data_IF_305424296952
#
_entry.id   IF_305424296952
#
_cell.length_a   1.000
_cell.length_b   1.000
_cell.length_c   1.000
_cell.angle_alpha   90.00
_cell.angle_beta   90.00
_cell.angle_gamma   90.00
#
_symmetry.space_group_name_H-M   'P 1'
#
loop_
_entity.id
_entity.type
_entity.pdbx_description
1 polymer ?
#
# COMPACT_ATOMS: atom_id res chain seq x y z
N UNK A 1 -14.24 24.00 -5.37
CA UNK A 1 -12.97 23.76 -4.64
C UNK A 1 -12.71 22.80 -3.56
N UNK A 2 -13.76 23.47 -2.84
CA UNK A 2 -13.38 23.26 -1.17
C UNK A 2 -13.65 21.59 -0.91
N UNK A 3 -14.22 20.96 -1.85
CA UNK A 3 -14.98 19.53 -1.87
C UNK A 3 -13.41 18.84 -2.43
N UNK A 4 -13.02 19.53 -3.57
CA UNK A 4 -11.72 18.51 -4.16
C UNK A 4 -10.68 18.11 -3.24
N UNK A 5 -10.29 19.51 -2.59
CA UNK A 5 -9.34 19.87 -1.54
C UNK A 5 -9.45 18.98 0.17
N UNK A 6 -10.67 18.91 0.10
CA UNK A 6 -11.07 17.96 1.56
C UNK A 6 -10.92 16.39 1.07
N UNK A 7 -11.46 15.49 -0.26
CA UNK A 7 -10.88 14.45 -0.77
C UNK A 7 -9.43 13.94 -0.84
N UNK A 8 -8.68 15.36 -1.22
CA UNK A 8 -7.55 14.88 -1.59
C UNK A 8 -6.91 14.95 0.23
N UNK A 9 -7.25 15.40 0.86
CA UNK A 9 -6.44 15.95 2.74
C UNK A 9 -6.79 14.51 3.11
N UNK A 10 -8.01 13.75 2.94
CA UNK A 10 -8.80 12.77 3.44
C UNK A 10 -7.95 11.55 2.59
N UNK A 11 -7.70 11.67 1.31
CA UNK A 11 -6.78 10.27 0.77
C UNK A 11 -5.24 10.44 1.41
N UNK A 12 -4.83 11.41 1.49
CA UNK A 12 -3.72 12.15 2.03
C UNK A 12 -3.30 10.83 3.35
N UNK A 13 -4.20 11.41 4.55
CA UNK A 13 -3.95 10.87 5.96
C UNK A 13 -4.90 9.35 5.55
N UNK A 14 -5.66 8.98 4.54
CA UNK A 14 -5.90 7.34 4.22
C UNK A 14 -4.18 6.88 3.76
N UNK A 15 -3.69 7.55 2.87
CA UNK A 15 -2.89 6.46 2.49
C UNK A 15 -1.26 6.42 2.96
N UNK A 16 -1.37 7.59 3.94
CA UNK A 16 -0.29 8.00 5.03
C UNK A 16 -0.21 8.08 6.42
N UNK A 17 0.93 8.04 7.23
CA UNK A 17 0.50 8.49 8.61
C UNK A 17 0.23 9.83 8.91
N UNK A 18 0.10 10.66 8.07
CA UNK A 18 0.07 12.37 8.19
C UNK A 18 -1.25 12.52 8.48
N UNK A 19 -1.19 13.10 9.96
CA UNK A 19 -2.51 13.30 10.74
C UNK A 19 -3.31 14.30 9.93
N UNK A 20 -3.92 14.14 8.98
CA UNK A 20 -5.45 15.06 8.36
C UNK A 20 -6.32 14.05 9.16
N UNK A 21 -6.85 15.46 9.74
CA UNK A 21 -8.38 15.30 10.15
C UNK A 21 -9.15 14.11 9.00
N UNK A 22 -9.37 13.15 9.25
CA UNK A 22 -10.86 12.52 7.98
C UNK A 22 -12.03 13.19 8.05
N UNK A 23 -11.44 14.38 7.03
CA UNK A 23 -12.50 15.62 6.91
C UNK A 23 -13.28 15.43 5.85
N UNK A 24 -13.63 14.93 5.32
CA UNK A 24 -14.46 14.47 4.39
C UNK A 24 -15.48 13.22 4.58
N UNK A 25 -17.10 13.73 4.57
CA UNK A 25 -18.21 12.73 4.64
C UNK A 25 -18.26 11.59 3.50
N UNK A 26 -17.35 11.60 2.37
CA UNK A 26 -17.64 10.92 0.67
C UNK A 26 -16.38 9.89 1.21
N UNK A 27 -15.56 9.12 2.51
CA UNK A 27 -14.89 8.43 2.38
C UNK A 27 -15.24 7.00 1.42
N UNK A 28 -14.19 6.63 0.44
CA UNK A 28 -14.53 5.51 -0.34
C UNK A 28 -13.94 5.41 -1.75
N UNK A 29 -14.54 5.11 -2.55
CA UNK A 29 -14.34 4.75 -4.14
C UNK A 29 -14.12 6.36 -4.65
N UNK A 30 -14.75 7.25 -4.36
CA UNK A 30 -14.46 8.82 -4.85
C UNK A 30 -12.89 9.34 -4.74
N UNK A 31 -12.05 8.67 -3.77
CA UNK A 31 -11.10 8.74 -3.32
C UNK A 31 -9.61 8.32 -4.06
N UNK A 32 -9.88 7.56 -5.33
CA UNK A 32 -9.68 6.45 -6.18
C UNK A 32 -8.47 8.01 -7.31
N UNK A 33 -9.17 8.87 -7.61
CA UNK A 33 -8.78 9.70 -8.18
C UNK A 33 -7.59 10.22 -8.05
N UNK A 34 -7.26 10.09 -6.40
CA UNK A 34 -6.15 11.04 -5.75
C UNK A 34 -5.17 9.61 -5.19
N UNK A 35 -5.24 8.68 -5.51
CA UNK A 35 -4.49 7.41 -5.05
C UNK A 35 -2.70 7.53 -6.07
N UNK A 36 -3.26 7.98 -7.02
CA UNK A 36 -2.06 7.88 -8.13
C UNK A 36 -0.77 9.32 -7.42
N UNK A 37 -1.56 10.45 -7.15
CA UNK A 37 -1.14 11.42 -6.90
C UNK A 37 -0.64 11.34 -5.17
N UNK A 38 -1.36 10.82 -4.36
CA UNK A 38 -0.21 10.54 -3.11
C UNK A 38 1.07 9.24 -3.28
N UNK A 39 0.62 8.34 -4.29
CA UNK A 39 1.97 7.60 -4.78
C UNK A 39 3.24 8.32 -5.24
N UNK A 40 2.72 9.49 -5.65
CA UNK A 40 3.85 10.56 -6.61
C UNK A 40 4.55 10.83 -5.78
N UNK A 41 3.40 11.30 -4.46
CA UNK A 41 4.07 12.26 -3.45
C UNK A 41 5.02 11.24 -2.48
N UNK A 42 4.67 10.32 -2.37
CA UNK A 42 5.61 9.26 -1.43
C UNK A 42 6.68 9.17 -3.03
N UNK A 43 6.68 8.86 -3.72
CA UNK A 43 7.79 8.68 -4.62
C UNK A 43 8.53 9.78 -4.63
N UNK A 44 8.28 10.71 -4.86
CA UNK A 44 9.62 12.18 -4.36
C UNK A 44 9.63 12.38 -3.44
N UNK A 45 8.88 12.18 -2.21
CA UNK A 45 10.04 11.80 -1.00
C UNK A 45 11.11 10.60 -1.05
N UNK A 46 10.73 9.47 -1.39
CA UNK A 46 11.80 8.52 -1.46
C UNK A 46 12.99 8.64 -2.73
N UNK A 47 12.77 9.80 -3.59
CA UNK A 47 13.46 10.15 -3.94
C UNK A 47 14.85 10.93 -3.54
N UNK A 48 14.03 11.53 -3.18
CA UNK A 48 15.24 12.83 -1.94
C UNK A 48 15.46 12.05 -0.82
N UNK A 49 15.03 10.97 -0.19
CA UNK A 49 15.73 10.21 0.58
C UNK A 49 16.46 9.72 -0.14
N UNK A 50 16.84 9.01 -0.99
CA UNK A 50 17.82 8.10 -0.93
C UNK A 50 19.09 9.28 -1.72
N UNK A 51 19.06 10.29 -2.35
CA UNK A 51 19.98 11.51 -2.47
C UNK A 51 20.45 12.12 -1.18
N UNK A 52 19.31 12.00 -0.49
CA UNK A 52 20.12 12.28 1.26
C UNK A 52 20.89 11.34 1.72
N UNK A 53 20.29 10.11 1.67
CA UNK A 53 21.60 9.06 2.64
C UNK A 53 22.57 8.69 1.62
N UNK A 54 22.37 8.72 0.60
CA UNK A 54 23.44 8.40 -0.31
C UNK A 54 25.32 9.18 -0.30
N UNK A 55 24.63 10.54 0.61
CA UNK A 55 25.80 11.44 1.35
C UNK A 55 26.12 11.37 2.09
N UNK A 56 25.92 10.02 3.40
CA UNK A 56 26.20 9.71 4.21
C UNK A 56 26.90 8.16 4.47
N UNK A 57 25.99 7.33 3.49
CA UNK A 57 25.78 6.36 3.60
C UNK A 57 26.48 5.38 2.38
N UNK A 58 26.62 3.95 2.47
CA UNK A 58 26.84 3.28 1.30
C UNK A 58 25.56 3.13 0.29
N UNK A 59 25.24 2.69 -0.88
CA UNK A 59 24.25 2.54 -1.47
C UNK A 59 23.13 2.03 -0.45
N UNK A 60 24.11 0.30 -0.66
CA UNK A 60 23.24 -0.84 0.17
C UNK A 60 22.44 -0.09 1.41
N UNK A 61 23.04 0.68 2.54
CA UNK A 61 22.11 0.93 3.66
C UNK A 61 21.21 2.20 3.41
N UNK A 62 21.42 2.71 2.51
CA UNK A 62 20.71 4.13 1.95
C UNK A 62 19.46 3.52 1.44
N UNK A 63 19.64 2.45 0.87
CA UNK A 63 18.91 1.93 -0.05
C UNK A 63 16.98 1.49 1.55
N UNK A 64 18.23 0.48 2.59
CA UNK A 64 17.43 0.24 3.74
C UNK A 64 16.76 1.42 4.14
N UNK A 65 17.65 2.67 4.46
CA UNK A 65 16.60 3.80 5.12
C UNK A 65 15.58 3.97 4.35
N UNK A 66 16.06 4.33 3.04
CA UNK A 66 14.87 5.02 1.89
C UNK A 66 13.37 3.93 2.29
N UNK A 67 13.91 2.50 2.18
CA UNK A 67 12.84 1.47 1.97
C UNK A 67 11.90 1.40 3.53
N UNK A 68 12.52 1.71 4.29
CA UNK A 68 12.44 1.78 5.75
C UNK A 68 11.28 3.11 5.94
N UNK A 69 11.63 4.05 5.65
CA UNK A 69 10.52 5.62 5.56
C UNK A 69 9.71 5.37 4.29
N UNK A 70 9.83 4.85 3.15
CA UNK A 70 8.92 4.26 2.37
C UNK A 70 6.99 3.33 3.31
N UNK A 71 7.85 2.59 3.32
CA UNK A 71 6.61 1.69 4.65
C UNK A 71 6.11 2.43 5.66
N UNK A 72 7.28 3.26 6.82
CA UNK A 72 6.90 3.99 7.74
C UNK A 72 5.67 5.25 7.14
N UNK A 73 5.98 5.85 5.98
CA UNK A 73 5.06 6.73 5.76
C UNK A 73 3.69 6.22 4.92
N UNK A 74 4.07 4.78 4.06
CA UNK A 74 2.51 4.41 3.38
C UNK A 74 1.81 4.16 4.62
N UNK A 75 1.80 4.41 5.69
CA UNK A 75 0.79 3.72 6.97
C UNK A 75 -0.14 2.40 7.27
N UNK A 76 1.27 1.48 6.49
CA UNK A 76 0.99 0.29 6.61
C UNK A 76 0.04 -0.71 6.11
N UNK A 77 -1.46 0.35 5.75
CA UNK A 77 -2.73 -0.16 5.33
C UNK A 77 -2.40 -0.97 4.20
N UNK A 78 -1.46 -0.91 3.56
CA UNK A 78 -1.14 -1.54 2.19
C UNK A 78 -0.76 -3.09 2.35
N UNK A 79 0.66 -2.80 3.30
CA UNK A 79 1.04 -4.45 3.79
C UNK A 79 0.19 -4.95 4.64
N UNK A 80 -0.67 -4.51 5.59
CA UNK A 80 -1.79 -5.08 6.24
C UNK A 80 -2.54 -5.99 5.67
N UNK A 81 -3.27 -5.13 4.22
CA UNK A 81 -3.93 -5.71 3.75
C UNK A 81 -3.80 -7.19 2.64
N UNK A 82 -1.88 -6.72 2.25
CA UNK A 82 -1.99 -7.81 1.27
C UNK A 82 -1.62 -9.40 2.13
N UNK A 83 -0.95 -9.01 3.74
CA UNK A 83 -0.64 -9.87 4.40
C UNK A 83 -1.99 -10.57 4.66
N UNK A 84 -3.02 -10.21 4.82
CA UNK A 84 -4.51 -10.51 5.09
C UNK A 84 -4.88 -11.19 4.21
N UNK A 85 -4.93 -11.23 2.81
CA UNK A 85 -5.52 -11.67 1.70
C UNK A 85 -4.65 -12.31 1.58
N UNK A 86 -2.80 -12.72 1.88
CA UNK A 86 -2.55 -13.97 1.95
C UNK A 86 -2.78 -14.67 3.01
N UNK A 87 -2.69 -14.15 4.29
CA UNK A 87 -3.70 -15.55 5.14
C UNK A 87 -4.74 -16.17 4.74
N UNK A 88 -5.62 -14.89 4.40
CA UNK A 88 -7.19 -15.67 4.10
C UNK A 88 -6.88 -16.68 3.29
N UNK A 89 -6.23 -16.16 2.05
CA UNK A 89 -6.24 -17.44 0.70
C UNK A 89 -5.83 -18.82 1.55
N UNK A 90 -4.99 -18.50 2.14
CA UNK A 90 -3.58 -20.20 2.16
C UNK A 90 -4.42 -20.56 3.82
N UNK A 91 -4.74 -20.08 4.57
CA UNK A 91 -5.15 -20.65 5.84
C UNK A 91 -6.92 -20.84 5.57
N UNK A 92 -7.35 -20.95 4.48
CA UNK A 92 -8.93 -20.88 4.56
C UNK A 92 -8.98 -22.29 4.03
N UNK A 93 -7.93 -23.16 4.27
CA UNK A 93 -8.26 -24.92 4.53
C UNK A 93 -9.18 -25.40 5.48
N UNK A 94 -8.39 -24.66 6.63
CA UNK A 94 -9.02 -24.41 8.12
C UNK A 94 -9.95 -24.03 9.01
N UNK A 95 -10.23 -23.01 8.32
CA UNK A 95 -11.26 -21.91 8.82
C UNK A 95 -11.66 -21.42 7.61
N UNK A 96 -12.40 -20.77 8.05
CA UNK A 96 -13.16 -19.59 7.20
C UNK A 96 -13.05 -18.21 6.68
N UNK A 97 -12.97 -17.59 5.27
CA UNK A 97 -11.95 -16.76 5.16
C UNK A 97 -12.59 -15.16 6.24
N UNK A 98 -13.38 -15.06 6.66
CA UNK A 98 -14.29 -14.20 6.86
C UNK A 98 -13.26 -14.37 8.99
N UNK A 99 -13.19 -15.60 9.30
CA UNK A 99 -12.78 -15.59 10.77
C UNK A 99 -10.78 -15.36 10.74
N UNK A 100 -10.75 -15.80 9.10
CA UNK A 100 -9.09 -15.01 9.61
C UNK A 100 -9.31 -13.67 9.57
N UNK A 101 -9.75 -12.69 8.56
CA UNK A 101 -10.03 -11.68 8.74
C UNK A 101 -10.23 -10.77 9.84
N UNK A 102 -10.53 -11.58 10.72
CA UNK A 102 -11.31 -10.80 12.26
C UNK A 102 -10.06 -11.18 13.29
N UNK A 103 -9.02 -12.02 12.49
CA UNK A 103 -8.03 -12.88 13.98
C UNK A 103 -6.75 -11.79 14.07
N UNK A 104 -6.35 -11.54 14.66
CA UNK A 104 -5.31 -10.04 14.69
C UNK A 104 -4.18 -10.49 14.60
N UNK A 105 -4.24 -11.93 14.77
CA UNK A 105 -2.71 -12.54 14.22
C UNK A 105 -1.99 -12.83 12.88
N UNK A 106 -1.02 -12.52 12.73
CA UNK A 106 -0.23 -12.61 11.01
C UNK A 106 0.20 -14.04 10.91
N UNK A 107 -0.36 -14.49 10.36
CA UNK A 107 0.07 -16.34 9.83
C UNK A 107 1.42 -16.08 9.56
N UNK A 108 2.36 -17.33 9.56
CA UNK A 108 3.58 -17.91 8.83
C UNK A 108 3.72 -17.28 7.68
N UNK A 109 2.40 -18.44 7.15
CA UNK A 109 2.43 -17.78 5.10
C UNK A 109 2.60 -16.12 4.95
N UNK A 110 1.50 -15.47 5.74
CA UNK A 110 1.82 -13.71 5.56
C UNK A 110 3.20 -13.27 5.55
N UNK A 111 3.96 -13.39 7.00
CA UNK A 111 5.47 -13.21 7.65
C UNK A 111 6.18 -13.55 6.38
N UNK A 112 6.29 -14.47 5.56
CA UNK A 112 6.90 -14.82 4.45
C UNK A 112 6.84 -14.33 3.29
N UNK A 113 5.41 -14.23 3.16
CA UNK A 113 5.00 -13.21 1.59
C UNK A 113 5.34 -11.69 1.98
N UNK A 114 5.33 -11.29 3.14
CA UNK A 114 5.76 -10.04 3.90
C UNK A 114 6.91 -9.66 3.37
N UNK A 115 8.15 -10.58 3.69
CA UNK A 115 9.59 -10.63 3.21
C UNK A 115 9.43 -10.35 2.24
N UNK A 116 9.17 -11.08 1.06
CA UNK A 116 9.33 -11.34 -0.22
C UNK A 116 9.31 -10.52 -0.85
N UNK A 117 8.29 -9.87 -0.17
CA UNK A 117 7.89 -8.51 -0.95
C UNK A 117 8.96 -7.22 -0.34
N UNK A 118 9.42 -6.88 0.83
CA UNK A 118 9.67 -6.51 1.09
C UNK A 118 11.42 -6.70 0.70
N UNK A 119 11.82 -7.29 0.66
CA UNK A 119 13.34 -8.07 -0.32
C UNK A 119 12.90 -7.49 -1.66
N UNK A 120 12.06 -8.08 -2.33
CA UNK A 120 12.10 -7.19 -3.90
C UNK A 120 11.93 -5.68 -3.95
N UNK A 121 11.32 -5.52 -2.89
CA UNK A 121 11.62 -3.95 -3.26
C UNK A 121 12.98 -4.01 -2.80
N UNK A 122 13.79 -4.02 -1.94
CA UNK A 122 15.21 -3.68 -1.70
C UNK A 122 15.88 -3.65 -2.91
N UNK A 123 15.95 -5.03 -3.29
CA UNK A 123 16.76 -5.34 -5.13
C UNK A 123 16.00 -4.64 -6.22
N UNK A 124 14.54 -3.96 -6.34
CA UNK A 124 14.61 -2.96 -7.62
C UNK A 124 15.09 -1.57 -7.08
N UNK A 125 15.12 -1.19 -5.79
CA UNK A 125 15.65 0.14 -5.26
C UNK A 125 17.08 0.13 -5.42
N UNK A 126 17.95 -1.23 -5.02
CA UNK A 126 19.31 -1.12 -4.82
C UNK A 126 19.74 -1.25 -6.43
N UNK A 127 19.11 -1.87 -7.18
CA UNK A 127 19.36 -2.70 -8.84
C UNK A 127 19.56 -1.28 -10.10
N UNK A 128 18.51 -0.67 -9.76
CA UNK A 128 17.57 0.73 -10.95
C UNK A 128 18.33 1.75 -10.79
N UNK A 129 17.26 2.34 -11.78
CA UNK A 129 17.70 4.31 -11.85
C UNK A 129 16.61 4.48 -10.78
N UNK A 130 17.46 5.92 -10.38
CA UNK A 130 16.04 6.50 -9.43
C UNK A 130 15.11 6.99 -9.73
N UNK A 131 14.57 6.61 -10.82
CA UNK A 131 12.81 6.52 -11.00
C UNK A 131 12.39 6.13 -10.68
N UNK A 132 12.55 4.80 -10.40
CA UNK A 132 12.16 3.62 -9.56
C UNK A 132 11.33 3.98 -8.56
N UNK A 133 12.44 5.01 -7.72
CA UNK A 133 12.22 5.25 -6.71
C UNK A 133 10.84 6.03 -6.15
N UNK A 134 10.21 6.95 -7.90
CA UNK A 134 9.08 7.15 -8.15
C UNK A 134 7.85 6.75 -8.27
N UNK A 135 8.20 5.83 -9.12
CA UNK A 135 7.39 4.78 -9.82
C UNK A 135 6.24 3.44 -8.96
N UNK A 136 7.66 3.13 -7.70
CA UNK A 136 6.89 1.95 -7.40
C UNK A 136 6.02 2.29 -6.35
N UNK A 137 6.16 3.36 -5.68
CA UNK A 137 5.04 4.43 -4.74
C UNK A 137 3.80 4.37 -5.65
N UNK A 138 4.00 4.94 -6.50
CA UNK A 138 2.46 5.17 -7.50
C UNK A 138 1.89 3.85 -8.06
N UNK A 139 2.36 3.04 -8.62
CA UNK A 139 2.06 1.70 -8.70
C UNK A 139 1.61 0.89 -7.51
N UNK A 140 2.19 0.89 -6.51
CA UNK A 140 1.52 0.32 -4.98
C UNK A 140 -0.17 0.99 -4.67
N UNK A 141 0.20 2.38 -4.96
CA UNK A 141 -1.25 3.32 -4.52
C UNK A 141 -2.05 2.83 -5.73
N UNK A 142 -1.82 2.91 -7.01
CA UNK A 142 -2.68 2.60 -7.67
C UNK A 142 -3.14 0.54 -7.64
N UNK A 143 -1.90 0.32 -7.75
CA UNK A 143 -2.43 -1.17 -7.43
C UNK A 143 -3.70 -1.08 -6.32
N UNK A 144 -3.84 -0.46 -5.44
CA UNK A 144 -5.24 -0.62 -4.65
C UNK A 144 -6.41 -0.04 -5.22
N UNK A 145 -6.47 0.42 -6.30
CA UNK A 145 -7.96 0.40 -6.83
C UNK A 145 -8.22 -0.23 -7.25
N UNK A 146 -7.20 -0.67 -8.24
CA UNK A 146 -7.66 -2.45 -9.07
C UNK A 146 -8.30 -3.25 -8.05
N UNK A 147 -8.00 -3.41 -6.93
CA UNK A 147 -8.04 -4.11 -6.03
C UNK A 147 -10.10 -3.51 -5.69
N UNK A 148 -9.93 -2.31 -5.29
CA UNK A 148 -11.34 -1.51 -4.96
C UNK A 148 -12.58 -1.80 -6.32
N UNK A 149 -12.17 -1.92 -7.57
CA UNK A 149 -12.54 -1.79 -8.84
C UNK A 149 -12.99 -3.40 -9.26
N UNK A 150 -12.18 -4.32 -8.65
CA UNK A 150 -12.47 -5.59 -9.03
C UNK A 150 -12.47 -7.13 -7.99
N UNK A 151 -12.59 -6.07 -6.12
CA UNK A 151 -12.26 -6.96 -5.61
C UNK A 151 -14.37 -7.27 -5.07
N UNK A 152 -14.55 -8.38 -4.70
CA UNK A 152 -15.88 -8.54 -3.90
C UNK A 152 -15.42 -8.15 -2.17
N UNK A 153 -17.05 -7.85 -1.44
CA UNK A 153 -17.38 -7.56 -0.16
C UNK A 153 -17.15 -9.08 0.69
N UNK A 154 -16.00 -9.42 1.70
CA UNK A 154 -15.89 -10.75 2.28
C UNK A 154 -16.44 -9.96 3.75
N UNK A 155 -16.02 -9.09 4.05
CA UNK A 155 -16.02 -8.74 5.70
C UNK A 155 -16.96 -7.52 5.32
N UNK A 156 -17.86 -6.65 6.38
CA UNK A 156 -18.25 -5.66 6.73
C UNK A 156 -16.49 -4.82 7.18
N UNK A 157 -16.50 -3.70 6.72
CA UNK A 157 -15.05 -2.71 7.07
C UNK A 157 -14.99 -1.83 6.00
N UNK A 158 -13.77 -1.30 6.25
CA UNK A 158 -12.99 -0.08 5.84
C UNK A 158 -13.07 -0.12 4.78
N UNK A 159 -12.70 -1.22 3.60
CA UNK A 159 -12.49 -1.66 2.60
C UNK A 159 -14.21 -1.66 1.96
N UNK A 160 -15.02 -2.13 2.42
CA UNK A 160 -16.36 -2.03 1.49
C UNK A 160 -16.79 -0.79 1.13
N UNK A 161 -16.14 0.63 1.73
CA UNK A 161 -16.63 1.92 1.17
C UNK A 161 -15.75 2.23 0.03
N UNK A 162 -14.93 1.35 -0.67
CA UNK A 162 -14.39 1.40 -1.59
C UNK A 162 -14.57 0.33 -3.21
N UNK A 163 -15.55 -1.00 -2.92
CA UNK A 163 -15.89 -1.72 -3.69
C UNK A 163 -16.52 -1.72 -4.50
N UNK A 164 -15.98 -1.80 -6.15
CA UNK A 164 -17.12 -1.99 -7.25
C UNK A 164 -16.85 -2.83 -7.33
N UNK A 165 -18.22 -3.77 -8.15
CA UNK A 165 -18.99 -4.97 -8.33
C UNK A 165 -17.73 -5.48 -9.06
N UNK A 166 -17.38 -6.87 -8.86
CA UNK A 166 -16.93 -8.14 -9.34
C UNK A 166 -15.63 -8.43 -8.45
N UNK A 167 -15.33 -9.93 -8.73
CA UNK A 167 -14.12 -10.68 -8.41
C UNK A 167 -13.14 -10.88 -8.64
N UNK A 168 -11.97 -10.63 -9.12
CA UNK A 168 -10.51 -11.59 -9.36
C UNK A 168 -9.48 -10.21 -9.50
N UNK A 169 -8.68 -9.64 -8.88
CA UNK A 169 -7.71 -8.76 -8.93
C UNK A 169 -6.57 -8.55 -7.78
N UNK A 170 -6.80 -9.55 -6.82
CA UNK A 170 -6.01 -9.21 -5.78
C UNK A 170 -4.64 -9.83 -5.93
N UNK A 171 -3.77 -10.47 -6.71
CA UNK A 171 -3.07 -11.23 -7.50
C UNK A 171 -2.41 -10.36 -7.80
N UNK A 172 -2.97 -9.66 -8.90
CA UNK A 172 -2.39 -8.47 -10.16
C UNK A 172 -2.03 -7.42 -9.33
N UNK A 173 -2.43 -6.56 -7.76
CA UNK A 173 -2.61 -5.74 -7.04
C UNK A 173 -1.33 -6.11 -6.27
N UNK A 174 -1.00 -6.86 -5.99
CA UNK A 174 0.12 -7.54 -5.43
C UNK A 174 1.58 -7.49 -6.66
N UNK A 175 1.37 -7.97 -7.52
CA UNK A 175 2.16 -7.77 -8.88
C UNK A 175 2.56 -6.22 -8.80
N UNK A 176 1.87 -5.23 -8.93
CA UNK A 176 1.52 -4.27 -9.05
C UNK A 176 1.97 -3.11 -7.89
N UNK A 177 2.29 -3.87 -6.94
CA UNK A 177 3.06 -2.68 -5.44
C UNK A 177 4.01 -3.48 -4.92
N UNK A 178 4.86 -4.31 -6.25
CA UNK A 178 6.40 -4.00 -6.69
C UNK A 178 6.40 -2.92 -6.96
#
# INVERSE_FOLDING_TARGET
>A
MKYIFELFLTTLSFLTILPSKRISKNFGFKMFIFFPFVGLLIGIVCFLLIKFFKRFFSLEVSVIFTLFFYVLISDYLHLDGFVDTIDAMFGSIKKEYVEILKDPHIGVVGCIFLFMVLLTKYFLFFNNKELVYILTPVFSKTGLVFVGLFGRKLTDGIGEKFLHKSFFVTILSSVFSL
#
